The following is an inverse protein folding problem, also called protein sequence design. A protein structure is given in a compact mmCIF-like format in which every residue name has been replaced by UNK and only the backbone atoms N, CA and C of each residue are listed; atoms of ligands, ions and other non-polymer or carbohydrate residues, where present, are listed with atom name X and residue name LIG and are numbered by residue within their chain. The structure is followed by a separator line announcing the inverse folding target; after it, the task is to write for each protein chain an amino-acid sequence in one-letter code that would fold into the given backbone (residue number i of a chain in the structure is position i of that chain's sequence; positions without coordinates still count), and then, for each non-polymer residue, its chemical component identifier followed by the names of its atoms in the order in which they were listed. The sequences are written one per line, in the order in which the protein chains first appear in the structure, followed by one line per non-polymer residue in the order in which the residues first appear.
data_IF_272587825735
#
_entry.id   IF_272587825735
#
_cell.length_a   1.000
_cell.length_b   1.000
_cell.length_c   1.000
_cell.angle_alpha   90.00
_cell.angle_beta   90.00
_cell.angle_gamma   90.00
#
_symmetry.space_group_name_H-M   'P 1'
#
loop_
_entity.id
_entity.type
_entity.pdbx_description
1 polymer ?
#
# COMPACT_ATOMS: atom_id res chain seq x y z
N UNK A 1 27.18 -15.90 -2.54
CA UNK A 1 25.87 -14.26 -2.82
C UNK A 1 25.57 -14.29 -1.46
N UNK A 2 25.36 -13.18 -1.15
CA UNK A 2 24.48 -12.76 0.52
C UNK A 2 23.33 -12.52 -0.03
N UNK A 3 22.12 -13.08 0.97
CA UNK A 3 21.23 -12.48 0.48
C UNK A 3 20.46 -11.51 0.46
N UNK A 4 19.60 -10.67 -0.23
CA UNK A 4 18.77 -9.38 0.01
C UNK A 4 17.88 -8.98 0.71
N UNK A 5 16.68 -9.90 0.20
CA UNK A 5 15.07 -9.31 0.98
C UNK A 5 14.75 -10.70 1.36
N UNK A 6 13.82 -10.78 2.28
CA UNK A 6 12.85 -12.06 2.51
C UNK A 6 11.37 -10.67 2.66
N UNK A 7 10.77 -11.73 2.59
CA UNK A 7 9.12 -11.23 2.98
C UNK A 7 8.59 -12.41 3.81
N UNK A 8 7.67 -11.54 4.64
CA UNK A 8 6.75 -13.07 5.20
C UNK A 8 5.26 -12.13 4.98
N UNK A 9 4.63 -13.17 4.75
CA UNK A 9 2.89 -12.83 4.38
C UNK A 9 1.83 -13.51 5.40
N UNK A 10 0.64 -12.77 5.70
CA UNK A 10 -0.58 -12.84 6.37
C UNK A 10 -1.80 -12.85 5.59
N UNK A 11 -2.24 -13.78 5.58
CA UNK A 11 -3.74 -14.41 4.92
C UNK A 11 -4.71 -14.05 5.84
N UNK A 12 -5.75 -13.15 5.13
CA UNK A 12 -6.68 -12.95 6.14
C UNK A 12 -7.84 -14.11 6.07
N UNK A 13 -9.10 -14.44 6.55
CA UNK A 13 -9.89 -15.76 6.82
C UNK A 13 -10.35 -15.81 5.49
N UNK A 14 -10.38 -15.20 4.34
CA UNK A 14 -10.52 -15.39 3.03
C UNK A 14 -9.58 -16.32 2.07
N UNK A 15 -8.51 -16.29 2.84
CA UNK A 15 -6.98 -16.61 2.13
C UNK A 15 -6.63 -15.76 1.35
N UNK A 16 -6.92 -14.40 1.19
CA UNK A 16 -6.61 -13.12 0.51
C UNK A 16 -5.10 -12.76 1.14
N UNK A 17 -4.17 -12.09 0.66
CA UNK A 17 -3.28 -11.27 1.13
C UNK A 17 -3.66 -9.63 2.10
N UNK A 18 -3.16 -10.22 3.47
CA UNK A 18 -3.76 -9.02 4.83
C UNK A 18 -2.57 -8.20 4.69
N UNK A 19 -1.10 -8.91 4.90
CA UNK A 19 -0.26 -8.20 5.24
C UNK A 19 1.01 -9.00 4.74
N UNK A 20 2.02 -8.02 4.65
CA UNK A 20 3.56 -8.43 3.70
C UNK A 20 4.49 -7.35 4.76
N UNK A 21 5.09 -8.08 5.16
CA UNK A 21 6.66 -7.73 6.14
C UNK A 21 7.62 -8.09 5.31
N UNK A 22 8.50 -6.77 4.66
CA UNK A 22 9.62 -7.00 4.00
C UNK A 22 10.91 -7.19 5.24
N UNK A 23 11.96 -7.59 5.12
CA UNK A 23 13.03 -8.04 5.62
C UNK A 23 14.38 -7.50 4.78
N UNK A 24 15.79 -6.65 5.12
CA UNK A 24 16.86 -6.40 4.20
C UNK A 24 17.93 -7.50 5.30
N UNK A 25 18.83 -7.88 4.13
CA UNK A 25 19.69 -8.56 4.70
C UNK A 25 21.32 -7.81 5.64
N UNK A 26 21.27 -7.23 6.82
CA UNK A 26 21.90 -6.75 7.38
C UNK A 26 23.24 -7.55 7.81
N UNK A 27 24.33 -7.23 6.86
CA UNK A 27 25.69 -8.12 6.32
C UNK A 27 26.56 -8.05 7.88
N UNK A 28 26.49 -6.52 8.55
CA UNK A 28 27.35 -6.51 9.36
C UNK A 28 27.02 -6.97 10.54
N UNK A 29 25.96 -6.85 10.91
CA UNK A 29 25.23 -8.08 12.25
C UNK A 29 24.59 -9.22 11.84
N UNK A 30 25.08 -10.26 10.86
CA UNK A 30 24.57 -11.11 10.23
C UNK A 30 23.67 -11.52 10.46
N UNK A 31 22.18 -10.62 10.16
CA UNK A 31 20.67 -10.87 10.59
C UNK A 31 19.93 -10.25 9.80
N UNK A 32 18.35 -10.41 9.35
CA UNK A 32 17.28 -10.08 8.95
C UNK A 32 16.95 -8.71 9.73
N UNK A 33 16.98 -7.18 9.17
CA UNK A 33 16.37 -6.73 9.76
C UNK A 33 14.74 -6.09 9.54
N UNK A 34 13.75 -5.83 9.90
CA UNK A 34 12.85 -4.91 9.58
C UNK A 34 13.17 -3.69 8.43
N UNK A 35 12.24 -3.72 7.27
CA UNK A 35 12.07 -2.32 6.58
C UNK A 35 11.10 -1.88 5.67
N UNK A 36 10.02 -2.78 6.00
CA UNK A 36 8.77 -2.15 5.47
C UNK A 36 7.70 -2.74 5.68
N UNK A 37 6.42 -2.44 5.92
CA UNK A 37 5.30 -3.25 5.98
C UNK A 37 4.41 -2.55 4.95
N UNK A 38 3.83 -3.64 4.63
CA UNK A 38 2.40 -3.58 3.72
C UNK A 38 1.15 -4.35 4.38
N UNK A 39 -0.03 -3.53 4.62
CA UNK A 39 -1.32 -4.00 5.27
C UNK A 39 -2.08 -3.79 4.14
N UNK A 40 -3.10 -4.74 3.63
CA UNK A 40 -3.90 -4.91 3.13
C UNK A 40 -5.81 -4.91 3.84
N UNK A 41 -6.27 -3.85 3.53
CA UNK A 41 -8.02 -4.08 4.16
C UNK A 41 -8.78 -3.48 2.53
N UNK A 42 -9.67 -5.13 2.64
CA UNK A 42 -10.50 -4.87 1.68
C UNK A 42 -12.36 -4.88 2.14
N UNK A 43 -12.94 -3.63 1.28
CA UNK A 43 -14.52 -3.56 1.61
C UNK A 43 -15.24 -4.09 0.47
N UNK A 44 -16.19 -3.91 0.28
CA UNK A 44 -17.16 -4.00 -0.71
C UNK A 44 -16.90 -3.72 -2.65
N UNK A 45 -16.27 -2.03 -2.42
CA UNK A 45 -15.71 -1.30 -3.26
C UNK A 45 -14.84 -0.62 -3.15
N UNK A 46 -14.28 -1.25 -1.89
CA UNK A 46 -12.78 -0.35 -2.13
C UNK A 46 -11.84 -1.37 -1.22
N UNK A 47 -10.72 -1.23 -1.89
CA UNK A 47 -9.55 -1.99 -1.19
C UNK A 47 -8.28 -0.37 -0.78
N UNK A 48 -7.92 -0.63 0.34
CA UNK A 48 -7.15 0.47 1.04
C UNK A 48 -5.46 -1.12 1.61
N UNK A 49 -4.39 0.28 0.80
CA UNK A 49 -2.91 -0.65 1.00
C UNK A 49 -2.65 0.76 1.54
N UNK A 50 -1.79 0.24 2.98
CA UNK A 50 -1.05 1.10 3.78
C UNK A 50 0.31 0.67 4.01
N UNK A 51 1.56 1.48 3.10
CA UNK A 51 2.68 1.23 3.71
C UNK A 51 3.34 1.77 5.01
N UNK A 52 4.09 0.98 5.72
CA UNK A 52 4.86 1.39 6.45
C UNK A 52 6.47 1.16 6.62
N UNK A 53 7.22 2.22 6.95
CA UNK A 53 8.51 2.66 7.29
C UNK A 53 9.17 1.48 8.48
N UNK A 54 10.58 0.69 8.08
CA UNK A 54 10.55 0.72 9.90
C UNK A 54 11.81 1.68 10.17
N UNK A 55 11.34 2.36 11.66
CA UNK A 55 12.40 3.30 11.92
C UNK A 55 12.97 2.34 13.88
N UNK A 56 14.09 2.33 13.12
CA UNK A 56 14.99 1.39 14.10
C UNK A 56 15.23 1.93 15.55
N UNK A 57 14.81 3.60 15.37
CA UNK A 57 15.27 4.82 17.16
C UNK A 57 13.42 4.40 17.62
N UNK A 58 12.75 3.94 16.97
CA UNK A 58 11.04 3.92 17.49
C UNK A 58 11.11 2.61 17.67
N UNK A 59 12.08 1.32 17.18
CA UNK A 59 11.23 -0.27 17.60
C UNK A 59 10.15 -0.67 16.65
N UNK A 60 9.42 0.20 16.01
CA UNK A 60 8.65 0.18 14.57
C UNK A 60 8.57 1.03 13.51
N UNK A 61 7.07 0.24 13.44
CA UNK A 61 6.30 0.63 11.60
C UNK A 61 6.00 2.15 12.18
N UNK A 62 6.68 3.00 11.06
CA UNK A 62 5.30 4.23 11.08
C UNK A 62 4.65 4.21 9.46
N UNK A 63 3.51 4.86 9.41
CA UNK A 63 2.98 5.07 8.32
C UNK A 63 4.13 6.21 7.98
N UNK A 64 3.92 5.71 5.93
CA UNK A 64 4.26 6.53 5.01
C UNK A 64 3.53 6.88 4.05
N UNK A 65 3.17 5.87 3.27
CA UNK A 65 1.91 5.84 2.29
C UNK A 65 0.88 5.07 2.26
N UNK A 66 -0.23 5.81 1.54
CA UNK A 66 -1.52 4.94 1.27
C UNK A 66 -2.27 5.11 0.19
N UNK A 67 -2.93 3.62 -0.38
CA UNK A 67 -3.47 4.40 -1.76
C UNK A 67 -4.73 3.32 -1.56
N UNK A 68 -5.91 3.96 -2.18
CA UNK A 68 -7.07 3.53 -2.07
C UNK A 68 -7.90 3.25 -3.64
N UNK A 69 -8.27 2.27 -3.56
CA UNK A 69 -8.66 1.47 -4.94
C UNK A 69 -10.20 1.22 -4.96
N UNK A 70 -10.51 2.30 -5.43
CA UNK A 70 -12.58 1.97 -5.66
C UNK A 70 -12.74 1.70 -7.01
N UNK A 71 -13.59 0.34 -6.95
CA UNK A 71 -13.97 -0.36 -7.74
C UNK A 71 -15.56 -0.41 -8.22
N UNK A 72 -16.17 -0.41 -8.88
CA UNK A 72 -17.28 -0.55 -9.24
C UNK A 72 -18.38 -1.70 -9.31
N UNK A 73 -19.34 -2.10 -9.24
CA UNK A 73 -20.12 -3.53 -9.00
C UNK A 73 -19.40 -4.45 -9.52
N UNK A 74 -18.87 -4.12 -10.99
CA UNK A 74 -17.91 -5.57 -11.68
C UNK A 74 -16.60 -5.56 -11.68
N UNK A 75 -15.98 -4.89 -10.38
CA UNK A 75 -14.87 -5.00 -9.77
C UNK A 75 -14.02 -4.38 -11.13
N UNK A 76 -14.52 -3.48 -12.07
CA UNK A 76 -13.37 -2.46 -12.59
C UNK A 76 -12.89 -1.54 -11.67
N UNK A 77 -11.81 -1.15 -11.81
CA UNK A 77 -11.17 -0.17 -11.36
C UNK A 77 -11.54 1.23 -11.98
N UNK A 78 -12.17 1.81 -10.66
CA UNK A 78 -13.06 3.48 -11.06
C UNK A 78 -11.84 4.55 -10.64
N UNK A 79 -11.49 4.28 -9.28
CA UNK A 79 -10.48 5.91 -8.79
C UNK A 79 -9.54 4.80 -8.23
N UNK A 80 -8.37 6.10 -8.35
CA UNK A 80 -6.90 5.27 -7.37
C UNK A 80 -6.52 6.50 -6.77
N UNK A 81 -6.89 6.60 -5.69
CA UNK A 81 -6.39 7.65 -4.76
C UNK A 81 -5.29 7.10 -4.03
N UNK A 82 -3.72 8.09 -4.18
CA UNK A 82 -2.32 8.09 -3.30
C UNK A 82 -2.05 9.58 -2.58
N UNK A 83 -1.92 8.73 -1.43
CA UNK A 83 -1.45 9.88 -0.27
C UNK A 83 -0.46 9.49 0.86
N UNK A 84 0.04 10.58 1.32
CA UNK A 84 1.63 10.09 1.46
C UNK A 84 1.37 11.04 3.39
N UNK A 85 1.58 10.37 4.25
CA UNK A 85 1.80 11.05 5.43
C UNK A 85 2.54 12.40 6.10
N UNK A 86 1.83 13.24 6.64
CA UNK A 86 2.79 14.77 6.53
C UNK A 86 3.52 13.56 8.08
N UNK A 87 4.70 13.96 8.34
CA UNK A 87 5.41 13.59 9.14
C UNK A 87 5.15 14.49 10.66
N UNK A 88 4.95 15.27 10.30
CA UNK A 88 4.43 16.70 11.80
C UNK A 88 2.88 16.50 12.43
N UNK A 89 1.99 16.33 11.02
CA UNK A 89 0.75 16.62 11.71
C UNK A 89 0.24 15.42 11.95
N UNK A 90 0.89 14.59 11.53
CA UNK A 90 0.31 13.24 11.41
C UNK A 90 -0.82 12.83 10.76
N UNK A 91 -1.35 13.46 9.23
CA UNK A 91 -2.28 13.37 8.69
C UNK A 91 -1.74 12.91 7.26
N UNK A 92 -3.02 12.66 6.87
CA UNK A 92 -2.67 11.83 5.45
C UNK A 92 -3.21 13.01 4.59
N UNK A 93 -2.29 13.52 3.55
CA UNK A 93 -2.40 14.43 2.68
C UNK A 93 -2.78 13.58 1.34
N UNK A 94 -3.66 14.10 0.47
CA UNK A 94 -4.07 13.62 -1.29
C UNK A 94 -2.83 14.04 -1.71
N UNK A 95 -1.93 13.06 -2.85
CA UNK A 95 -0.93 13.33 -3.63
C UNK A 95 -1.40 13.21 -4.70
N UNK A 96 -2.35 12.45 -5.18
CA UNK A 96 -2.96 12.06 -6.17
C UNK A 96 -4.07 11.53 -6.46
N UNK A 97 -4.99 11.92 -7.56
CA UNK A 97 -6.27 10.95 -7.57
C UNK A 97 -6.21 11.01 -8.93
N UNK A 98 -6.58 9.71 -9.55
CA UNK A 98 -6.80 9.04 -11.06
C UNK A 98 -8.32 8.23 -11.18
N UNK A 99 -9.11 9.17 -11.96
CA UNK A 99 -10.10 8.27 -12.30
C UNK A 99 -10.11 7.84 -13.79
N UNK A 100 -10.51 6.46 -13.77
CA UNK A 100 -10.55 5.63 -15.29
C UNK A 100 -11.09 6.19 -15.52
N UNK A 101 -11.41 6.77 -16.50
CA UNK A 101 -12.54 7.28 -17.82
C UNK A 101 -13.00 6.13 -18.13
N UNK A 102 -14.47 6.18 -18.19
CA UNK A 102 -15.08 4.72 -19.15
C UNK A 102 -14.54 5.56 -20.15
N UNK A 103 -14.21 4.50 -21.18
CA UNK A 103 -14.53 4.62 -22.58
C UNK A 103 -15.97 5.36 -23.33
N UNK A 104 -16.66 5.05 -22.63
CA UNK A 104 -18.09 5.76 -22.70
C UNK A 104 -18.10 7.26 -22.34
N UNK A 105 -17.44 7.90 -21.74
CA UNK A 105 -17.01 8.94 -21.42
C UNK A 105 -16.32 9.96 -22.51
N UNK A 106 -15.17 9.34 -22.60
CA UNK A 106 -14.19 9.53 -23.50
C UNK A 106 -15.40 10.67 -24.81
N UNK A 107 -16.26 9.41 -25.46
CA UNK A 107 -17.15 9.63 -26.70
C UNK A 107 -17.94 10.62 -26.26
N UNK A 108 -18.41 10.80 -25.14
CA UNK A 108 -19.59 12.09 -24.84
C UNK A 108 -19.03 13.32 -24.82
N UNK A 109 -17.61 13.42 -24.25
CA UNK A 109 -17.42 14.74 -24.51
C UNK A 109 -16.84 15.14 -25.94
N UNK A 110 -16.99 14.98 -27.40
CA UNK A 110 -16.66 15.04 -28.62
C UNK A 110 -17.96 15.10 -29.01
N UNK A 111 -19.30 15.69 -28.71
CA UNK A 111 -19.79 15.87 -29.18
C UNK A 111 -19.90 17.32 -28.83
#
# INVERSE_FOLDING_TARGET
MLPVKMNKYKYDLNGELAEKVTYKWNPAKVKWVEESKMNISRHTDETVVEYGEWISSKKGFLPSQKYVYVTNNDTNLVTQYCYKINKHTSQWELQQKAVVSKIEDIFAQRN
#
